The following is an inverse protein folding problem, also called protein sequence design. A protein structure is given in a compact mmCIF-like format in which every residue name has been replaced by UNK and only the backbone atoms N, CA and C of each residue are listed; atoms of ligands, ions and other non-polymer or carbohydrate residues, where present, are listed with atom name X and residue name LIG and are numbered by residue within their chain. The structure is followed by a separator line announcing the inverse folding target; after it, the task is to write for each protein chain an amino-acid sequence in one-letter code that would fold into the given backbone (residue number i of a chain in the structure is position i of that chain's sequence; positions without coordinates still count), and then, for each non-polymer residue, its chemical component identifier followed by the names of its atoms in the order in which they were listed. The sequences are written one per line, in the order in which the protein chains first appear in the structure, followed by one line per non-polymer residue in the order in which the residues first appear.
data_IF_542420787708
#
_entry.id   IF_542420787708
#
_cell.length_a   1.000
_cell.length_b   1.000
_cell.length_c   1.000
_cell.angle_alpha   90.00
_cell.angle_beta   90.00
_cell.angle_gamma   90.00
#
_symmetry.space_group_name_H-M   'P 1'
#
loop_
_entity.id
_entity.type
_entity.pdbx_description
1 polymer ?
#
# COMPACT_ATOMS: atom_id res chain seq x y z
N UNK A 1 -30.28 1.27 7.80
CA UNK A 1 -30.08 1.25 9.27
C UNK A 1 -29.02 1.98 9.28
N UNK A 2 -29.31 3.13 10.63
CA UNK A 2 -28.75 4.03 11.10
C UNK A 2 -27.21 3.06 11.66
N UNK A 3 -26.49 3.54 11.57
CA UNK A 3 -24.82 2.83 12.17
C UNK A 3 -24.61 3.91 13.41
N UNK A 4 -26.02 3.67 14.32
CA UNK A 4 -26.01 3.99 15.78
C UNK A 4 -24.93 3.76 16.27
N UNK A 5 -24.25 4.27 16.91
CA UNK A 5 -23.17 3.97 18.28
C UNK A 5 -23.13 2.87 18.95
N UNK A 6 -23.98 2.27 18.65
CA UNK A 6 -23.52 0.72 19.16
C UNK A 6 -23.45 -0.70 18.89
N UNK A 7 -22.46 -0.36 19.87
CA UNK A 7 -21.31 -2.06 20.00
C UNK A 7 -20.54 -2.34 18.78
N UNK A 8 -19.58 -1.50 19.00
CA UNK A 8 -18.00 -2.31 18.66
C UNK A 8 -17.66 -3.93 18.57
N UNK A 9 -17.92 -4.61 18.07
CA UNK A 9 -17.40 -5.95 18.34
C UNK A 9 -15.86 -6.41 18.04
N UNK A 10 -15.82 -7.52 18.31
CA UNK A 10 -14.68 -8.31 17.49
C UNK A 10 -15.30 -8.92 16.63
N UNK A 11 -15.76 -9.04 15.69
CA UNK A 11 -16.93 -9.74 14.55
C UNK A 11 -16.66 -8.35 13.26
N UNK A 12 -16.90 -7.16 13.92
CA UNK A 12 -16.95 -6.10 13.28
C UNK A 12 -15.62 -5.72 12.67
N UNK A 13 -14.53 -5.67 13.44
CA UNK A 13 -12.90 -5.53 13.53
C UNK A 13 -12.39 -6.85 12.40
N UNK A 14 -12.78 -7.82 12.46
CA UNK A 14 -12.47 -9.32 11.79
C UNK A 14 -13.14 -8.90 10.20
N UNK A 15 -14.61 -8.45 10.31
CA UNK A 15 -15.25 -8.39 9.30
C UNK A 15 -14.84 -6.98 8.28
N UNK A 16 -13.91 -6.43 8.80
CA UNK A 16 -13.62 -4.94 8.02
C UNK A 16 -11.77 -5.55 8.04
N UNK A 17 -11.36 -5.93 8.09
CA UNK A 17 -9.91 -6.54 8.37
C UNK A 17 -9.57 -7.79 7.40
N UNK A 18 -10.54 -9.16 7.66
CA UNK A 18 -9.85 -10.23 7.03
C UNK A 18 -10.21 -9.84 5.53
N UNK A 19 -11.03 -9.47 4.80
CA UNK A 19 -11.43 -9.03 3.60
C UNK A 19 -10.03 -8.20 2.73
N UNK A 20 -9.71 -7.92 3.79
CA UNK A 20 -8.69 -6.72 3.01
C UNK A 20 -6.77 -7.69 3.15
N UNK A 21 -7.15 -8.48 4.46
CA UNK A 21 -5.84 -9.37 4.39
C UNK A 21 -6.10 -10.17 2.94
N UNK A 22 -7.13 -10.91 2.59
CA UNK A 22 -7.29 -11.91 1.40
C UNK A 22 -6.93 -11.30 0.53
N UNK A 23 -7.17 -10.16 0.10
CA UNK A 23 -7.17 -8.85 -1.23
C UNK A 23 -5.57 -8.83 -0.95
N UNK A 24 -4.98 -8.57 -0.27
CA UNK A 24 -3.84 -8.21 -0.54
C UNK A 24 -3.19 -9.50 -0.50
N UNK A 25 -2.80 -10.53 -0.02
CA UNK A 25 -2.37 -11.92 -0.87
C UNK A 25 -2.53 -12.45 -1.75
N UNK A 26 -3.11 -11.40 -2.44
CA UNK A 26 -3.48 -11.20 -4.20
C UNK A 26 -2.50 -11.15 -4.68
N UNK A 27 -2.05 -10.42 -4.39
CA UNK A 27 -0.71 -9.03 -5.12
C UNK A 27 0.64 -10.05 -5.16
N UNK A 28 1.01 -10.99 -4.69
CA UNK A 28 2.35 -11.48 -4.90
C UNK A 28 2.04 -12.19 -5.78
N UNK A 29 0.41 -12.97 -5.98
CA UNK A 29 0.62 -14.23 -6.65
C UNK A 29 0.61 -13.51 -8.28
N UNK A 30 -0.26 -12.73 -8.38
CA UNK A 30 -0.09 -11.47 -9.99
C UNK A 30 1.01 -11.25 -10.17
N UNK A 31 1.73 -10.76 -9.62
CA UNK A 31 3.25 -10.79 -9.62
C UNK A 31 4.03 -11.89 -10.83
N UNK A 32 3.68 -13.19 -9.46
CA UNK A 32 4.50 -14.40 -9.68
C UNK A 32 3.81 -14.82 -10.99
N UNK A 33 2.27 -14.62 -11.53
CA UNK A 33 1.46 -15.28 -12.74
C UNK A 33 2.04 -14.59 -13.93
N UNK A 34 2.32 -13.60 -13.57
CA UNK A 34 2.74 -12.49 -14.92
C UNK A 34 4.25 -12.59 -15.00
N UNK A 35 5.31 -13.21 -14.20
CA UNK A 35 6.15 -13.41 -14.44
C UNK A 35 6.69 -14.45 -14.68
N UNK A 36 6.24 -15.76 -14.88
CA UNK A 36 5.59 -16.94 -15.11
C UNK A 36 5.11 -17.62 -16.59
N UNK A 37 4.20 -16.45 -17.13
CA UNK A 37 3.25 -16.30 -18.41
C UNK A 37 4.60 -16.01 -19.21
N UNK A 38 5.12 -15.15 -18.98
CA UNK A 38 6.05 -14.21 -19.63
C UNK A 38 7.31 -15.19 -19.83
N UNK A 39 7.95 -16.26 -18.72
CA UNK A 39 8.82 -16.88 -18.56
C UNK A 39 8.76 -18.15 -19.43
N UNK A 40 7.13 -18.61 -19.78
CA UNK A 40 7.20 -19.62 -21.28
C UNK A 40 7.37 -19.18 -22.22
N UNK A 41 7.59 -18.03 -22.72
CA UNK A 41 8.40 -17.53 -23.85
C UNK A 41 9.62 -18.18 -24.18
N UNK A 42 10.33 -18.91 -23.22
CA UNK A 42 11.88 -19.06 -23.07
C UNK A 42 13.06 -17.79 -23.93
N UNK A 43 12.00 -16.64 -23.66
CA UNK A 43 13.55 -15.22 -23.93
C UNK A 43 13.54 -14.73 -22.33
N UNK A 44 14.76 -14.74 -22.82
CA UNK A 44 14.88 -13.84 -21.21
C UNK A 44 14.89 -12.10 -21.32
N UNK A 45 15.21 -11.68 -22.47
CA UNK A 45 14.42 -10.44 -23.03
C UNK A 45 13.21 -9.83 -22.40
N UNK A 46 12.19 -10.46 -23.22
CA UNK A 46 11.05 -10.13 -21.97
C UNK A 46 10.76 -9.85 -20.75
N UNK A 47 11.20 -10.75 -20.00
CA UNK A 47 11.09 -11.10 -18.57
C UNK A 47 12.02 -9.98 -17.96
N UNK A 48 13.17 -9.57 -18.59
CA UNK A 48 13.77 -8.24 -17.82
C UNK A 48 12.61 -6.99 -18.48
N UNK A 49 11.94 -7.08 -19.41
CA UNK A 49 11.58 -6.24 -20.26
C UNK A 49 10.38 -5.79 -19.11
N UNK A 50 9.17 -6.61 -18.87
CA UNK A 50 7.78 -7.03 -17.95
C UNK A 50 8.33 -6.80 -16.74
N UNK A 51 9.97 -7.06 -16.39
CA UNK A 51 10.35 -6.72 -14.79
C UNK A 51 10.18 -5.19 -14.33
N UNK A 52 11.72 -4.58 -15.26
CA UNK A 52 11.66 -3.64 -15.31
C UNK A 52 10.61 -2.58 -15.37
N UNK A 53 9.68 -2.43 -16.44
CA UNK A 53 8.09 -1.77 -16.47
C UNK A 53 7.53 -1.92 -15.44
N UNK A 54 7.08 -3.05 -14.81
CA UNK A 54 6.15 -2.97 -13.89
C UNK A 54 6.65 -2.96 -12.42
N UNK A 55 7.80 -2.93 -12.36
CA UNK A 55 8.82 -1.97 -11.07
C UNK A 55 8.00 -0.36 -11.43
N UNK A 56 8.91 0.23 -12.72
CA UNK A 56 8.81 1.68 -12.79
C UNK A 56 6.80 2.15 -12.69
N UNK A 57 5.71 1.41 -13.10
CA UNK A 57 4.98 1.77 -13.13
C UNK A 57 4.42 1.62 -11.99
N UNK A 58 4.67 0.36 -11.01
CA UNK A 58 4.24 0.48 -10.25
C UNK A 58 4.59 1.13 -8.81
N UNK A 59 6.02 1.61 -8.69
CA UNK A 59 6.30 3.06 -7.93
C UNK A 59 6.20 4.34 -8.23
N UNK A 60 5.38 4.44 -9.69
CA UNK A 60 4.74 5.39 -10.28
C UNK A 60 3.28 5.45 -9.57
N UNK A 61 2.62 4.36 -9.69
CA UNK A 61 1.33 4.22 -9.07
C UNK A 61 1.12 4.31 -7.34
N UNK A 62 2.29 3.78 -6.82
CA UNK A 62 2.31 3.26 -5.44
C UNK A 62 2.07 4.58 -4.77
N UNK A 63 2.62 6.24 -5.18
CA UNK A 63 3.11 7.70 -5.00
C UNK A 63 1.39 7.81 -5.01
N UNK A 64 0.58 7.36 -5.63
CA UNK A 64 -0.78 7.70 -5.30
C UNK A 64 -2.00 7.17 -4.28
N UNK A 65 -1.32 6.19 -3.78
CA UNK A 65 -1.73 5.28 -2.54
C UNK A 65 -2.24 6.61 -1.27
N UNK A 66 -1.65 7.74 -1.39
CA UNK A 66 -2.39 8.76 -0.81
C UNK A 66 -3.79 9.22 -0.86
N UNK A 67 -3.97 9.00 -2.14
CA UNK A 67 -5.54 9.20 -2.42
C UNK A 67 -6.67 8.11 -1.41
N UNK A 68 -6.12 6.82 -1.58
CA UNK A 68 -6.94 5.74 -0.79
C UNK A 68 -6.89 6.42 1.03
N UNK A 69 -5.92 6.41 1.13
CA UNK A 69 -5.84 6.87 3.03
C UNK A 69 -6.60 7.79 3.01
N UNK A 70 -6.15 8.81 2.62
CA UNK A 70 -7.05 10.47 2.25
C UNK A 70 -8.28 10.32 2.36
N UNK A 71 -8.97 9.48 1.35
CA UNK A 71 -10.13 9.33 1.22
C UNK A 71 -11.05 8.60 1.99
N UNK A 72 -10.40 7.79 2.43
CA UNK A 72 -10.89 6.31 3.79
C UNK A 72 -10.83 7.61 5.24
N UNK A 73 -10.04 8.37 5.38
CA UNK A 73 -9.75 9.00 6.99
C UNK A 73 -11.24 10.37 7.30
N UNK A 74 -11.43 10.33 5.72
CA UNK A 74 -11.81 11.89 5.43
C UNK A 74 -13.47 11.48 5.32
N UNK A 75 -13.49 10.28 4.51
CA UNK A 75 -14.80 9.98 4.55
C UNK A 75 -15.42 9.12 5.56
N UNK A 76 -14.41 8.29 6.62
CA UNK A 76 -15.13 7.49 7.53
C UNK A 76 -15.57 8.93 8.45
N UNK A 77 -15.16 10.17 8.28
CA UNK A 77 -15.48 11.01 9.41
C UNK A 77 -16.96 11.80 8.73
N UNK A 78 -17.07 11.92 7.35
CA UNK A 78 -18.42 12.50 7.15
C UNK A 78 -19.24 11.38 7.01
N UNK A 79 -18.91 9.98 7.37
CA UNK A 79 -19.85 9.11 7.87
C UNK A 79 -20.61 8.96 9.33
N UNK A 80 -18.91 9.27 9.94
CA UNK A 80 -19.46 9.50 11.59
C UNK A 80 -20.29 10.84 12.12
N UNK A 81 -20.25 11.53 11.21
CA UNK A 81 -20.86 13.13 11.18
C UNK A 81 -22.52 12.61 10.31
N UNK A 82 -22.92 11.96 10.08
CA UNK A 82 -24.12 11.31 9.20
C UNK A 82 -24.12 12.34 7.85
N UNK A 83 -22.86 13.07 7.45
CA UNK A 83 -22.94 13.85 6.26
C UNK A 83 -22.93 13.28 4.97
N UNK A 84 -23.52 12.59 4.96
CA UNK A 84 -24.24 12.07 3.01
C UNK A 84 -23.62 12.98 2.30
N UNK A 85 -24.31 14.14 1.82
CA UNK A 85 -23.36 14.85 1.16
C UNK A 85 -22.22 15.04 0.76
N UNK A 86 -21.14 15.69 2.32
CA UNK A 86 -20.06 14.94 2.29
C UNK A 86 -19.54 13.22 1.43
N UNK A 87 -19.83 12.38 2.17
CA UNK A 87 -19.69 11.11 2.08
C UNK A 87 -19.60 10.88 -0.10
N UNK A 88 -20.81 11.72 -0.57
CA UNK A 88 -20.97 11.82 -1.92
C UNK A 88 -19.67 12.10 -2.44
N UNK A 89 -19.68 13.29 -2.17
CA UNK A 89 -18.56 14.30 -2.64
C UNK A 89 -17.38 14.11 -2.37
N UNK A 90 -16.74 13.20 -1.50
CA UNK A 90 -15.69 12.67 -1.38
C UNK A 90 -15.47 11.32 -2.41
N UNK A 91 -16.22 10.87 -2.61
CA UNK A 91 -16.33 9.47 -3.60
C UNK A 91 -16.04 10.12 -5.17
N UNK A 92 -16.59 11.11 -5.29
CA UNK A 92 -16.78 12.04 -6.58
C UNK A 92 -15.23 12.80 -6.93
N UNK A 93 -15.14 13.48 -6.05
CA UNK A 93 -13.69 14.43 -5.89
C UNK A 93 -12.36 13.49 -5.75
N UNK A 94 -12.62 11.98 -5.68
CA UNK A 94 -11.48 10.64 -5.42
C UNK A 94 -11.34 10.55 -6.96
N UNK A 95 -12.15 9.96 -7.31
CA UNK A 95 -12.77 9.91 -8.48
C UNK A 95 -12.22 11.07 -9.55
N UNK A 96 -12.18 12.04 -9.79
CA UNK A 96 -11.89 13.23 -10.58
C UNK A 96 -10.64 13.57 -10.79
N UNK A 97 -10.19 13.75 -9.13
CA UNK A 97 -8.49 13.46 -8.59
C UNK A 97 -7.57 12.17 -9.40
N UNK A 98 -8.29 10.87 -9.53
CA UNK A 98 -7.55 10.06 -10.01
C UNK A 98 -7.36 10.21 -11.02
N UNK A 99 -8.73 10.04 -11.95
CA UNK A 99 -8.80 9.97 -13.51
C UNK A 99 -7.98 11.28 -14.54
N UNK A 100 -7.84 12.44 -13.08
CA UNK A 100 -7.22 14.05 -13.89
C UNK A 100 -5.27 13.33 -13.71
N UNK A 101 -5.24 12.86 -12.60
CA UNK A 101 -3.92 12.16 -12.28
C UNK A 101 -3.52 11.40 -13.51
N UNK A 102 -3.81 10.51 -13.57
CA UNK A 102 -3.73 9.53 -14.76
C UNK A 102 -4.13 10.24 -15.53
N UNK A 103 -4.64 11.18 -16.30
CA UNK A 103 -4.73 12.07 -17.64
C UNK A 103 -3.24 12.88 -17.89
N UNK A 104 -3.09 13.15 -16.63
CA UNK A 104 -1.08 13.60 -16.55
C UNK A 104 -0.14 12.89 -17.18
N UNK A 105 -0.17 11.89 -15.82
CA UNK A 105 0.16 10.87 -16.59
C UNK A 105 1.34 10.23 -17.94
N UNK A 106 -0.49 10.50 -18.34
CA UNK A 106 -0.46 10.29 -19.98
C UNK A 106 0.03 11.11 -21.02
N UNK A 107 0.13 12.18 -20.18
CA UNK A 107 0.66 13.47 -20.92
C UNK A 107 2.24 13.59 -21.13
N UNK A 108 2.85 13.55 -19.74
CA UNK A 108 4.27 13.58 -19.60
C UNK A 108 4.48 12.09 -19.64
N UNK A 109 4.12 10.86 -20.06
CA UNK A 109 4.55 9.85 -20.15
C UNK A 109 6.31 9.86 -20.62
N UNK A 110 6.13 10.45 -22.25
CA UNK A 110 8.03 10.72 -22.59
C UNK A 110 8.96 11.04 -21.92
N UNK A 111 9.30 12.07 -21.20
CA UNK A 111 10.11 12.34 -19.89
C UNK A 111 9.83 11.42 -18.45
N UNK A 112 8.56 10.69 -18.29
CA UNK A 112 8.85 10.33 -17.65
C UNK A 112 9.19 8.85 -17.18
N UNK A 113 8.83 8.25 -18.50
CA UNK A 113 10.01 6.64 -18.79
C UNK A 113 11.02 7.13 -19.57
N UNK A 114 11.55 7.85 -19.91
CA UNK A 114 12.57 7.84 -20.45
C UNK A 114 13.92 8.09 -19.07
N UNK A 115 13.47 9.24 -18.51
CA UNK A 115 14.28 9.25 -17.24
C UNK A 115 13.93 8.11 -16.20
N UNK A 116 12.87 7.40 -16.43
CA UNK A 116 12.93 6.26 -15.50
C UNK A 116 13.91 5.03 -16.15
N UNK A 117 13.94 4.82 -17.24
CA UNK A 117 14.65 3.82 -17.70
C UNK A 117 16.37 3.94 -17.79
N UNK A 118 16.48 5.47 -18.44
CA UNK A 118 18.13 6.17 -17.83
C UNK A 118 18.75 5.67 -16.73
N UNK A 119 17.56 5.62 -15.51
CA UNK A 119 18.19 4.82 -14.03
C UNK A 119 18.26 3.41 -14.03
N UNK A 120 17.43 2.85 -14.95
CA UNK A 120 17.81 0.92 -14.56
C UNK A 120 18.49 0.74 -16.18
N UNK A 121 19.65 0.60 -15.96
CA UNK A 121 20.59 0.45 -17.17
C UNK A 121 20.08 -1.28 -17.50
N UNK A 122 20.17 -1.24 -18.76
CA UNK A 122 19.67 -3.33 -19.48
C UNK A 122 20.26 -2.45 -20.76
N UNK A 123 20.23 -4.31 -21.51
CA UNK A 123 20.33 -3.94 -23.20
C UNK A 123 19.27 -3.56 -23.42
N UNK A 124 19.94 -2.91 -24.70
CA UNK A 124 18.85 -1.65 -25.41
C UNK A 124 17.35 -2.54 -26.10
N UNK A 125 17.72 -3.83 -26.31
CA UNK A 125 16.50 -4.53 -26.18
C UNK A 125 15.41 -4.84 -25.53
N UNK A 126 15.91 -5.06 -24.15
CA UNK A 126 15.40 -5.27 -22.53
C UNK A 126 14.58 -3.48 -22.68
N UNK A 127 15.65 -2.28 -22.87
CA UNK A 127 15.01 -1.12 -22.51
C UNK A 127 13.93 -0.74 -23.54
N UNK A 128 13.88 -1.37 -24.83
CA UNK A 128 13.13 -0.96 -25.79
C UNK A 128 11.71 -1.81 -25.94
N UNK A 129 11.76 -3.08 -24.87
CA UNK A 129 11.10 -4.07 -25.15
C UNK A 129 10.04 -3.53 -23.75
N UNK A 130 10.61 -2.95 -22.62
CA UNK A 130 10.28 -2.23 -21.60
C UNK A 130 9.70 -0.77 -22.04
N UNK A 131 10.08 -0.05 -22.89
CA UNK A 131 9.37 1.37 -23.44
C UNK A 131 8.03 0.83 -24.08
N UNK A 132 7.78 -0.21 -25.02
CA UNK A 132 6.72 -0.66 -25.07
C UNK A 132 5.53 -1.20 -24.65
N UNK A 133 6.06 -1.84 -23.42
CA UNK A 133 4.73 -2.32 -21.98
C UNK A 133 4.24 -1.22 -21.64
N UNK A 134 5.63 0.38 -21.46
CA UNK A 134 5.20 0.99 -20.30
C UNK A 134 4.46 2.55 -21.20
N UNK A 135 4.42 2.22 -22.49
CA UNK A 135 3.70 3.11 -23.20
C UNK A 135 2.15 2.48 -23.43
N UNK A 136 1.88 1.30 -23.21
CA UNK A 136 0.40 0.63 -23.50
C UNK A 136 0.06 0.57 -21.92
N UNK A 137 0.83 0.33 -20.76
CA UNK A 137 0.24 0.40 -19.33
C UNK A 137 0.05 2.04 -18.79
N UNK A 138 0.43 2.68 -19.31
CA UNK A 138 0.23 4.29 -18.95
C UNK A 138 -1.31 4.83 -19.35
N UNK A 139 -2.07 3.92 -20.25
CA UNK A 139 -3.18 4.48 -20.68
C UNK A 139 -4.04 3.76 -19.60
N UNK A 140 -3.64 2.77 -18.75
CA UNK A 140 -4.51 2.61 -17.40
C UNK A 140 -4.28 3.25 -15.85
N UNK A 141 -3.54 4.39 -16.00
CA UNK A 141 -3.24 4.71 -15.04
C UNK A 141 -4.76 6.00 -14.63
N UNK A 142 -5.31 6.37 -15.79
CA UNK A 142 -6.66 7.08 -15.27
C UNK A 142 -7.51 6.08 -14.38
N UNK A 143 -7.62 4.61 -15.02
CA UNK A 143 -8.18 3.87 -14.11
C UNK A 143 -8.02 2.95 -12.93
N UNK A 144 -6.83 2.96 -12.85
CA UNK A 144 -5.56 2.82 -11.98
C UNK A 144 -5.87 3.45 -10.69
N UNK A 145 -5.96 4.57 -11.06
CA UNK A 145 -5.57 5.91 -10.02
C UNK A 145 -6.95 5.72 -9.36
N UNK A 146 -8.34 6.06 -10.45
CA UNK A 146 -8.96 6.45 -9.44
C UNK A 146 -9.84 5.13 -8.71
N UNK A 147 -9.23 4.22 -8.50
CA UNK A 147 -9.54 2.89 -7.80
C UNK A 147 -9.50 3.40 -6.56
N UNK A 148 -8.08 3.79 -6.55
CA UNK A 148 -7.39 4.32 -4.88
C UNK A 148 -8.54 4.88 -4.42
N UNK A 149 -9.24 5.82 -4.94
CA UNK A 149 -10.62 6.27 -4.36
C UNK A 149 -11.57 5.76 -3.81
N UNK A 150 -11.78 4.92 -4.68
CA UNK A 150 -13.14 3.95 -4.97
C UNK A 150 -13.19 3.13 -4.04
N UNK A 151 -12.00 2.47 -3.57
CA UNK A 151 -11.38 1.60 -2.78
C UNK A 151 -11.18 2.19 -1.24
N UNK A 152 -10.77 3.28 -0.80
CA UNK A 152 -10.70 4.33 0.28
C UNK A 152 -11.87 4.38 0.56
N UNK A 153 -12.82 4.92 -0.20
CA UNK A 153 -14.68 5.37 0.09
C UNK A 153 -14.99 4.01 0.18
N UNK A 154 -14.90 2.71 -0.19
CA UNK A 154 -15.62 1.48 0.09
C UNK A 154 -14.87 0.87 1.53
N UNK A 155 -13.86 1.54 1.99
CA UNK A 155 -12.97 0.59 3.43
C UNK A 155 -13.34 1.37 4.33
N UNK A 156 -13.88 2.71 3.82
CA UNK A 156 -14.06 4.33 5.30
C UNK A 156 -15.78 4.13 4.98
N UNK A 157 -16.55 2.90 4.35
CA UNK A 157 -18.27 2.49 4.40
C UNK A 157 -18.14 0.83 5.14
N UNK A 158 -17.40 0.78 5.40
CA UNK A 158 -16.98 -1.20 6.10
C UNK A 158 -17.31 -2.32 4.85
N UNK A 159 -17.38 -1.62 3.90
CA UNK A 159 -17.53 -2.59 2.48
C UNK A 159 -16.66 -3.24 2.00
N UNK A 160 -15.65 -3.91 2.99
CA UNK A 160 -14.11 -4.48 2.16
C UNK A 160 -14.62 -5.93 1.66
N UNK A 161 -15.24 -6.69 2.04
CA UNK A 161 -15.39 -7.68 1.24
C UNK A 161 -16.02 -6.63 -0.34
N UNK A 162 -16.38 -5.47 -0.81
CA UNK A 162 -16.30 -5.33 -2.17
C UNK A 162 -14.91 -4.81 -2.33
N UNK A 163 -14.40 -4.35 -1.77
CA UNK A 163 -12.78 -4.36 -2.07
C UNK A 163 -11.95 -5.74 -2.59
N UNK A 164 -12.03 -6.62 -1.80
CA UNK A 164 -12.00 -8.08 -2.18
C UNK A 164 -12.63 -8.33 -3.56
N UNK A 165 -13.20 -8.43 -3.67
CA UNK A 165 -14.35 -8.66 -5.13
C UNK A 165 -13.84 -8.04 -5.51
N UNK A 166 -13.14 -6.86 -6.08
CA UNK A 166 -12.48 -5.69 -6.88
C UNK A 166 -11.24 -6.37 -7.00
N UNK A 167 -10.59 -6.55 -6.07
CA UNK A 167 -9.20 -6.93 -6.43
C UNK A 167 -9.18 -8.53 -6.57
N UNK A 168 -10.19 -9.57 -6.95
CA UNK A 168 -10.32 -10.58 -7.22
C UNK A 168 -10.77 -10.55 -8.57
N UNK A 169 -11.53 -9.55 -9.09
CA UNK A 169 -12.00 -9.76 -10.43
C UNK A 169 -10.89 -9.06 -11.05
N UNK A 170 -10.27 -7.70 -10.87
CA UNK A 170 -9.13 -6.96 -11.55
C UNK A 170 -7.79 -8.20 -11.61
N UNK A 171 -7.46 -8.88 -10.47
CA UNK A 171 -6.33 -10.25 -10.69
C UNK A 171 -6.74 -11.23 -11.94
N UNK A 172 -7.90 -11.90 -11.62
CA UNK A 172 -8.79 -13.21 -12.41
C UNK A 172 -9.22 -12.82 -13.82
N UNK A 173 -9.23 -11.51 -13.93
CA UNK A 173 -9.21 -10.88 -15.65
C UNK A 173 -7.75 -10.81 -15.89
N UNK A 174 -7.07 -10.02 -15.69
CA UNK A 174 -5.85 -9.91 -15.96
C UNK A 174 -5.10 -11.74 -15.82
N UNK A 175 -4.98 -12.42 -15.46
CA UNK A 175 -4.09 -13.64 -15.08
C UNK A 175 -4.97 -14.47 -16.36
N UNK A 176 -6.53 -14.20 -16.93
CA UNK A 176 -7.01 -14.50 -18.06
C UNK A 176 -6.40 -14.34 -19.42
N UNK A 177 -6.69 -12.76 -19.16
CA UNK A 177 -6.16 -12.74 -20.29
C UNK A 177 -4.52 -12.50 -20.58
N UNK A 178 -3.77 -12.60 -19.70
CA UNK A 178 -2.26 -12.63 -19.93
C UNK A 178 -2.57 -14.29 -20.20
N UNK A 179 -2.82 -15.71 -20.48
CA UNK A 179 -2.86 -16.62 -20.74
C UNK A 179 -3.32 -16.51 -21.87
N UNK A 180 -4.09 -16.17 -22.25
CA UNK A 180 -4.71 -15.59 -23.87
C UNK A 180 -3.69 -15.02 -24.59
N UNK A 181 -3.53 -13.60 -24.46
CA UNK A 181 -2.41 -12.77 -24.96
C UNK A 181 -1.16 -13.05 -24.97
N UNK A 182 -0.75 -14.11 -24.31
CA UNK A 182 0.62 -14.42 -24.47
C UNK A 182 1.14 -15.70 -24.94
N UNK A 183 -0.11 -16.59 -24.33
CA UNK A 183 0.48 -18.24 -24.89
C UNK A 183 -0.27 -18.33 -26.37
N UNK A 184 -1.67 -18.15 -26.19
CA UNK A 184 -2.21 -18.24 -27.59
C UNK A 184 -1.96 -17.38 -28.40
N UNK A 185 -2.10 -16.28 -28.34
CA UNK A 185 -2.08 -15.46 -29.55
C UNK A 185 -0.53 -15.03 -29.71
N UNK A 186 0.56 -15.08 -28.88
CA UNK A 186 1.87 -14.74 -28.79
C UNK A 186 1.92 -13.07 -28.98
N UNK A 187 1.64 -12.32 -28.32
CA UNK A 187 1.57 -11.32 -28.28
C UNK A 187 3.01 -10.57 -27.33
N UNK A 188 3.49 -11.57 -26.68
CA UNK A 188 4.60 -11.08 -26.12
C UNK A 188 4.66 -10.08 -25.04
N UNK A 189 5.11 -9.11 -24.93
CA UNK A 189 5.24 -7.90 -23.47
C UNK A 189 4.58 -7.21 -23.73
N UNK A 190 3.79 -6.80 -25.10
CA UNK A 190 2.74 -5.97 -25.22
C UNK A 190 1.17 -6.82 -24.76
N UNK A 191 1.12 -8.08 -24.94
CA UNK A 191 0.32 -8.90 -24.50
C UNK A 191 -0.06 -8.79 -22.61
N UNK A 192 0.79 -8.85 -21.95
CA UNK A 192 0.65 -8.36 -20.42
C UNK A 192 0.22 -7.34 -20.40
N UNK A 193 1.14 -6.31 -20.90
CA UNK A 193 0.77 -4.89 -21.22
C UNK A 193 -1.00 -4.59 -21.08
N UNK A 194 -1.30 -5.03 -22.56
CA UNK A 194 -3.22 -5.01 -22.69
C UNK A 194 -3.46 -5.94 -21.63
N UNK A 195 -3.27 -6.78 -21.18
CA UNK A 195 -4.17 -7.47 -20.12
C UNK A 195 -4.13 -6.43 -19.32
N UNK A 196 -3.67 -6.15 -18.16
CA UNK A 196 -3.83 -5.46 -17.14
C UNK A 196 -3.93 -4.02 -17.60
N UNK A 197 -3.96 -3.09 -18.37
CA UNK A 197 -4.89 -2.50 -19.03
C UNK A 197 -6.30 -2.33 -19.30
N UNK A 198 -6.68 -3.89 -19.64
CA UNK A 198 -8.52 -4.31 -19.92
C UNK A 198 -8.58 -4.31 -18.20
N UNK A 199 -7.99 -5.15 -17.79
CA UNK A 199 -8.55 -5.88 -16.18
C UNK A 199 -8.35 -4.30 -15.31
N UNK A 200 -7.83 -3.52 -15.39
CA UNK A 200 -7.35 -2.17 -14.62
C UNK A 200 -8.95 -1.55 -14.88
N UNK A 201 -9.00 -1.12 -16.51
CA UNK A 201 -10.64 -0.65 -16.71
C UNK A 201 -11.74 -1.21 -16.33
N UNK A 202 -11.85 -2.63 -16.21
CA UNK A 202 -13.29 -3.55 -16.18
C UNK A 202 -13.05 -3.31 -14.12
N UNK A 203 -11.82 -2.94 -13.85
CA UNK A 203 -11.83 -2.66 -12.36
C UNK A 203 -12.27 -1.30 -11.97
N UNK A 204 -12.37 -0.74 -12.58
CA UNK A 204 -12.50 1.40 -12.21
C UNK A 204 -14.30 0.81 -12.52
N UNK A 205 -14.76 0.36 -13.73
CA UNK A 205 -16.40 0.30 -14.22
C UNK A 205 -16.81 -0.57 -13.05
N UNK A 206 -16.29 -1.84 -12.57
CA UNK A 206 -16.85 -2.41 -11.48
C UNK A 206 -16.91 -1.97 -10.23
N UNK A 207 -15.68 -1.43 -9.69
CA UNK A 207 -15.81 -0.38 -8.37
C UNK A 207 -16.93 0.79 -8.19
N UNK A 208 -16.92 1.37 -9.57
CA UNK A 208 -18.44 2.44 -9.67
C UNK A 208 -19.41 2.05 -9.43
N UNK A 209 -19.59 0.29 -10.20
CA UNK A 209 -21.17 -0.07 -9.42
C UNK A 209 -21.20 -0.48 -8.52
N UNK A 210 -20.01 -1.09 -7.77
CA UNK A 210 -19.63 -1.34 -6.27
C UNK A 210 -20.22 -0.16 -5.54
N UNK A 211 -19.87 1.35 -5.92
CA UNK A 211 -19.95 2.39 -5.20
C UNK A 211 -21.15 3.27 -6.00
N UNK A 212 -22.21 2.88 -6.62
CA UNK A 212 -23.40 3.27 -6.74
C UNK A 212 -23.82 3.74 -5.87
N UNK A 213 -24.21 3.45 -4.82
CA UNK A 213 -24.76 4.14 -3.84
C UNK A 213 -24.42 5.42 -3.31
N UNK A 214 -22.94 5.84 -3.60
CA UNK A 214 -22.58 7.25 -3.33
C UNK A 214 -23.55 7.85 -4.58
N UNK A 215 -23.80 7.17 -5.71
CA UNK A 215 -24.44 8.14 -6.51
C UNK A 215 -26.33 8.19 -6.29
N UNK A 216 -26.74 7.59 -5.55
CA UNK A 216 -28.06 7.51 -5.26
C UNK A 216 -29.08 8.63 -4.90
N UNK A 217 -27.92 9.23 -4.15
CA UNK A 217 -29.15 10.67 -3.47
C UNK A 217 -28.71 11.97 -4.20
N UNK A 218 -28.39 12.16 -5.42
CA UNK A 218 -28.32 13.14 -6.19
C UNK A 218 -27.42 14.10 -5.57
N UNK A 219 -26.16 14.02 -4.70
CA UNK A 219 -25.44 14.96 -4.21
C UNK A 219 -24.78 14.87 -4.87
N UNK A 220 -23.97 14.06 -5.65
CA UNK A 220 -22.89 13.91 -6.47
C UNK A 220 -22.54 15.02 -7.68
N UNK A 221 -24.29 15.39 -8.05
CA UNK A 221 -24.60 16.68 -9.03
C UNK A 221 -24.28 17.99 -8.13
N UNK A 222 -24.10 18.62 -7.01
CA UNK A 222 -23.90 19.28 -6.55
C UNK A 222 -22.11 19.49 -7.01
N UNK A 223 -22.44 20.77 -7.60
CA UNK A 223 -20.76 20.92 -8.21
C UNK A 223 -20.15 21.85 -7.11
N UNK A 224 -21.10 22.72 -6.82
CA UNK A 224 -20.62 23.62 -5.56
C UNK A 224 -19.91 23.12 -4.86
N UNK A 225 -20.29 21.35 -3.90
CA UNK A 225 -20.04 21.12 -3.34
C UNK A 225 -18.70 20.19 -2.99
N UNK A 226 -18.99 19.74 -4.38
CA UNK A 226 -17.66 18.84 -4.89
C UNK A 226 -16.52 20.34 -5.04
N UNK A 227 -16.65 21.10 -5.60
CA UNK A 227 -15.54 22.09 -5.85
C UNK A 227 -15.48 23.22 -4.26
N UNK A 228 -15.90 23.37 -3.95
CA UNK A 228 -15.46 23.75 -2.29
C UNK A 228 -14.31 23.88 -2.15
N UNK A 229 -14.01 25.25 -2.66
CA UNK A 229 -12.60 25.55 -1.92
C UNK A 229 -11.67 25.06 -0.71
N UNK A 230 -12.72 25.30 0.44
CA UNK A 230 -11.85 25.02 1.94
C UNK A 230 -11.85 23.39 2.18
N UNK A 231 -13.10 22.52 1.08
CA UNK A 231 -12.78 21.20 0.97
C UNK A 231 -12.02 20.56 0.51
N UNK A 232 -11.78 21.39 -0.56
CA UNK A 232 -10.35 20.68 -1.96
C UNK A 232 -9.09 20.96 -0.92
N UNK A 233 -9.21 22.33 -0.62
CA UNK A 233 -7.60 22.80 0.48
C UNK A 233 -7.57 21.82 1.40
N UNK A 234 -8.54 21.02 2.16
CA UNK A 234 -8.49 20.42 2.92
C UNK A 234 -7.80 19.06 2.96
N UNK A 235 -8.76 18.36 1.46
CA UNK A 235 -8.32 17.06 0.93
C UNK A 235 -7.00 17.25 0.13
N UNK A 236 -6.27 18.68 -0.27
CA UNK A 236 -4.96 18.34 -0.80
C UNK A 236 -3.86 18.87 0.14
N UNK A 237 -4.03 18.90 1.24
CA UNK A 237 -3.00 19.32 2.59
C UNK A 237 -2.92 17.45 3.31
N UNK A 238 -4.20 16.96 3.34
CA UNK A 238 -4.47 15.93 4.01
C UNK A 238 -3.65 14.83 2.70
N UNK A 239 -3.69 14.52 1.86
CA UNK A 239 -3.00 14.03 0.54
C UNK A 239 -1.62 14.17 0.54
N UNK A 240 -0.79 15.45 0.59
CA UNK A 240 0.25 15.81 0.06
C UNK A 240 1.00 15.21 1.79
N UNK A 241 0.15 15.66 2.82
CA UNK A 241 1.09 14.92 4.23
C UNK A 241 1.22 13.84 3.85
N UNK A 242 0.27 12.57 3.62
CA UNK A 242 0.66 11.28 3.75
C UNK A 242 1.74 11.00 2.51
N UNK A 243 1.80 11.41 1.37
CA UNK A 243 2.45 11.57 0.46
C UNK A 243 3.78 11.77 0.83
N UNK A 244 4.02 13.12 1.29
CA UNK A 244 5.27 13.08 2.00
C UNK A 244 5.92 12.21 3.21
N UNK A 245 5.11 11.85 4.03
CA UNK A 245 5.15 10.50 4.76
C UNK A 245 5.85 9.00 4.26
N UNK A 246 4.51 8.98 2.87
CA UNK A 246 5.04 8.12 2.08
C UNK A 246 6.81 8.17 1.21
N UNK A 247 6.66 8.83 1.10
CA UNK A 247 8.30 8.76 0.10
C UNK A 247 9.05 9.21 1.49
N UNK A 248 9.26 9.43 2.29
CA UNK A 248 10.03 9.51 3.37
C UNK A 248 10.43 7.56 3.61
N UNK A 249 9.03 7.29 3.71
CA UNK A 249 9.28 5.72 4.61
C UNK A 249 9.87 4.92 3.07
N UNK A 250 9.55 4.93 1.80
CA UNK A 250 10.24 4.47 0.65
C UNK A 250 11.61 5.10 0.37
N UNK A 251 12.12 5.45 0.56
CA UNK A 251 13.69 6.44 0.87
C UNK A 251 14.33 5.36 1.86
N UNK A 252 13.90 5.07 2.88
CA UNK A 252 14.34 4.12 3.74
C UNK A 252 14.60 2.54 3.83
N UNK A 253 13.33 2.53 3.20
CA UNK A 253 13.42 1.05 2.25
C UNK A 253 14.18 0.91 1.16
N UNK A 254 14.50 1.80 0.10
CA UNK A 254 15.36 1.66 -0.88
C UNK A 254 16.65 1.93 -0.58
N UNK A 255 16.63 3.13 0.44
CA UNK A 255 18.35 3.44 1.23
C UNK A 255 19.00 1.81 1.69
N UNK A 256 18.26 1.13 2.24
CA UNK A 256 18.48 -0.44 3.03
C UNK A 256 18.78 -1.50 1.94
N UNK A 257 18.21 -1.48 0.37
CA UNK A 257 18.45 -2.18 -0.42
C UNK A 257 19.64 -1.82 -0.81
N UNK A 258 19.74 -0.57 -1.46
CA UNK A 258 20.89 0.42 -1.73
C UNK A 258 22.24 -0.25 -1.03
N UNK A 259 22.10 0.25 0.44
CA UNK A 259 23.67 0.10 1.00
C UNK A 259 23.83 -1.26 1.40
N UNK A 260 22.87 -2.50 1.19
CA UNK A 260 23.13 -3.93 0.83
C UNK A 260 23.63 -4.23 -0.35
N UNK A 261 23.75 -3.65 -1.21
CA UNK A 261 24.60 -3.80 -2.34
C UNK A 261 25.54 -3.32 -2.63
N UNK A 262 26.34 -2.76 -1.32
CA UNK A 262 27.95 -2.50 -1.76
C UNK A 262 28.63 -3.99 -0.23
N UNK A 263 27.71 -4.69 -0.03
CA UNK A 263 27.89 -6.19 0.38
C UNK A 263 28.25 -7.01 -0.88
N UNK A 264 29.11 -8.11 -0.05
CA UNK A 264 28.85 -9.19 -1.27
C UNK A 264 27.55 -10.11 -1.77
N UNK A 265 27.43 -10.36 -3.02
CA UNK A 265 26.04 -10.88 -3.74
C UNK A 265 25.40 -11.86 -3.17
N UNK A 266 26.10 -12.85 -1.70
CA UNK A 266 25.13 -13.87 -1.15
C UNK A 266 24.50 -12.57 -0.50
N UNK A 267 25.10 -12.12 0.78
CA UNK A 267 24.19 -10.48 1.43
C UNK A 267 23.28 -9.88 0.78
N UNK A 268 23.31 -9.48 0.01
CA UNK A 268 22.61 -8.89 -1.17
C UNK A 268 21.18 -10.08 -0.79
N UNK A 269 21.50 -10.81 -1.93
CA UNK A 269 20.48 -11.52 -1.90
C UNK A 269 19.82 -12.10 -0.61
N UNK A 270 20.49 -12.66 0.56
CA UNK A 270 20.01 -12.78 1.18
C UNK A 270 18.95 -11.74 2.06
N UNK A 271 19.51 -10.45 2.20
CA UNK A 271 18.65 -9.37 2.27
C UNK A 271 17.79 -8.95 1.63
N UNK A 272 17.43 -9.93 0.14
CA UNK A 272 16.08 -9.20 -0.86
C UNK A 272 15.25 -10.76 -0.01
N UNK A 273 15.68 -11.64 0.05
CA UNK A 273 15.07 -13.12 0.25
C UNK A 273 14.09 -12.57 1.95
N UNK A 274 14.54 -11.83 2.52
CA UNK A 274 14.41 -11.62 3.96
C UNK A 274 13.51 -10.21 3.91
N UNK A 275 13.46 -9.52 3.01
CA UNK A 275 12.47 -8.08 2.83
C UNK A 275 11.14 -9.03 2.53
N UNK A 276 11.03 -9.87 2.02
CA UNK A 276 9.68 -10.36 1.46
C UNK A 276 9.10 -11.06 2.75
N UNK A 277 9.58 -11.42 3.94
CA UNK A 277 9.11 -11.41 5.17
C UNK A 277 8.42 -10.67 5.91
N UNK A 278 9.02 -8.84 5.34
CA UNK A 278 8.56 -7.99 5.71
C UNK A 278 7.33 -7.60 4.93
N UNK A 279 7.66 -7.53 4.07
CA UNK A 279 6.33 -7.54 2.48
C UNK A 279 5.08 -8.10 2.84
N UNK A 280 5.15 -9.67 3.32
CA UNK A 280 4.00 -10.96 3.59
C UNK A 280 3.50 -10.03 4.99
N UNK A 281 4.33 -9.48 5.89
CA UNK A 281 4.12 -9.08 7.28
C UNK A 281 3.13 -7.52 6.86
N UNK A 282 3.68 -6.31 6.11
CA UNK A 282 2.97 -5.45 5.85
C UNK A 282 1.56 -5.42 5.09
N UNK A 283 1.26 -6.75 4.40
CA UNK A 283 0.12 -7.00 3.48
C UNK A 283 -0.76 -7.37 4.59
N UNK A 284 -0.82 -7.97 5.58
CA UNK A 284 -1.29 -8.78 6.57
C UNK A 284 -1.72 -7.60 7.28
N UNK A 285 -0.73 -6.81 7.77
CA UNK A 285 -1.19 -5.37 8.42
C UNK A 285 -2.05 -4.75 8.21
N UNK A 286 -1.79 -4.03 7.02
CA UNK A 286 -2.81 -3.47 6.11
C UNK A 286 -4.41 -3.50 6.50
N UNK A 287 -4.58 -5.32 6.33
CA UNK A 287 -6.10 -5.43 6.74
C UNK A 287 -6.53 -4.95 8.40
N UNK A 288 -5.72 -4.83 9.58
CA UNK A 288 -5.70 -4.48 10.75
C UNK A 288 -6.23 -2.70 10.60
N UNK A 289 -4.98 -2.09 9.58
CA UNK A 289 -3.96 -0.83 9.81
C UNK A 289 -5.82 -0.40 9.16
N UNK A 290 -6.00 -0.54 8.42
CA UNK A 290 -7.66 -0.66 7.41
C UNK A 290 -8.80 -0.25 7.91
N UNK A 291 -8.65 -1.51 9.23
CA UNK A 291 -9.97 -1.58 9.86
C UNK A 291 -9.38 -0.01 11.11
N UNK A 292 -8.99 0.33 11.18
CA UNK A 292 -8.39 1.28 12.37
C UNK A 292 -8.82 2.74 11.41
N UNK A 293 -8.38 2.55 10.34
CA UNK A 293 -8.73 3.99 9.65
C UNK A 293 -10.20 4.29 9.31
N UNK A 294 -10.86 2.84 9.31
CA UNK A 294 -12.80 2.99 8.83
C UNK A 294 -13.15 3.71 10.54
N UNK A 295 -13.00 2.94 11.48
CA UNK A 295 -13.51 2.67 12.44
C UNK A 295 -13.20 4.07 13.79
N UNK A 296 -11.65 3.86 13.84
CA UNK A 296 -11.47 5.80 14.46
C UNK A 296 -12.08 6.65 14.04
N UNK A 297 -11.67 6.89 12.27
CA UNK A 297 -12.47 7.86 11.64
C UNK A 297 -13.66 8.30 11.88
N UNK A 298 -14.64 7.30 11.87
CA UNK A 298 -16.10 7.24 11.71
C UNK A 298 -16.34 7.32 13.69
N UNK A 299 -15.64 6.63 14.39
CA UNK A 299 -15.70 7.59 15.81
C UNK A 299 -15.23 9.10 16.21
N UNK A 300 -14.09 9.59 15.57
CA UNK A 300 -14.27 10.96 15.74
C UNK A 300 -14.99 11.84 15.30
N UNK A 301 -15.81 11.38 13.60
CA UNK A 301 -16.80 12.24 12.59
C UNK A 301 -17.80 12.08 13.73
N UNK A 302 -18.32 10.93 14.73
CA UNK A 302 -19.60 10.75 15.63
C UNK A 302 -19.02 11.85 16.88
N UNK A 303 -17.73 12.62 16.76
CA UNK A 303 -17.52 12.85 18.55
C UNK A 303 -17.40 12.06 19.45
N UNK A 304 -17.25 10.78 19.50
CA UNK A 304 -17.33 9.59 20.29
C UNK A 304 -16.12 9.51 20.63
N UNK A 305 -15.32 9.76 22.18
CA UNK A 305 -14.28 9.86 22.16
C UNK A 305 -13.97 8.19 23.29
N UNK A 306 -14.84 7.76 23.95
CA UNK A 306 -15.11 6.29 23.93
C UNK A 306 -15.34 5.47 23.25
N UNK A 307 -15.81 5.46 22.20
CA UNK A 307 -15.75 4.56 20.49
C UNK A 307 -14.49 5.30 20.01
N UNK A 308 -14.19 6.51 20.29
CA UNK A 308 -12.44 6.35 19.29
C UNK A 308 -11.54 5.46 19.92
N UNK A 309 -11.55 5.36 20.88
CA UNK A 309 -10.42 5.06 22.55
C UNK A 309 -10.86 2.88 21.72
N UNK A 310 -11.81 2.77 22.06
CA UNK A 310 -12.50 1.26 22.12
C UNK A 310 -12.09 0.62 20.41
N UNK A 311 -12.08 1.66 19.04
CA UNK A 311 -12.17 1.37 17.96
C UNK A 311 -10.33 1.06 17.86
N UNK A 312 -10.01 2.13 18.46
CA UNK A 312 -7.77 2.09 18.51
C UNK A 312 -7.35 0.77 19.06
N UNK A 313 -8.07 0.68 20.50
CA UNK A 313 -7.53 -0.07 21.31
C UNK A 313 -7.84 -1.67 20.57
N UNK A 314 -9.08 -1.87 20.38
CA UNK A 314 -9.49 -3.20 19.44
C UNK A 314 -8.95 -4.09 18.25
N UNK A 315 -9.10 -2.57 17.15
CA UNK A 315 -8.01 -2.85 15.82
C UNK A 315 -6.52 -3.08 16.43
N UNK A 316 -6.04 -2.43 17.35
CA UNK A 316 -4.53 -2.84 17.88
C UNK A 316 -3.83 -3.93 18.38
N UNK A 317 -5.34 -4.44 19.39
CA UNK A 317 -5.09 -5.72 19.99
C UNK A 317 -4.93 -6.77 18.57
N UNK A 318 -6.31 -6.72 17.23
CA UNK A 318 -6.01 -7.96 16.48
C UNK A 318 -5.00 -7.53 15.60
N UNK A 319 -4.23 -6.78 14.98
CA UNK A 319 -3.00 -6.66 15.05
C UNK A 319 -1.84 -6.93 15.74
N UNK A 320 -1.79 -6.54 16.88
CA UNK A 320 -0.45 -7.27 17.62
C UNK A 320 -0.79 -8.40 17.43
N UNK A 321 -2.37 -9.24 17.50
CA UNK A 321 -2.29 -10.42 17.65
C UNK A 321 -1.56 -11.25 16.56
N UNK A 322 -1.70 -10.67 15.59
CA UNK A 322 -1.87 -11.38 14.21
C UNK A 322 0.19 -11.07 14.17
N UNK A 323 0.66 -10.23 14.42
CA UNK A 323 2.53 -10.03 14.33
C UNK A 323 2.82 -10.62 15.16
N UNK A 324 2.09 -11.53 16.46
CA UNK A 324 2.83 -12.72 17.17
C UNK A 324 2.76 -13.58 16.42
N UNK A 325 1.45 -14.06 16.08
CA UNK A 325 1.42 -15.15 14.96
C UNK A 325 2.76 -15.04 13.88
N UNK A 326 2.76 -14.55 13.65
CA UNK A 326 3.61 -14.20 12.18
C UNK A 326 4.70 -14.63 12.75
N UNK A 327 5.10 -13.68 13.49
CA UNK A 327 6.71 -13.84 14.54
C UNK A 327 6.87 -14.99 14.96
N UNK A 328 5.75 -15.61 15.70
CA UNK A 328 6.38 -17.73 16.03
C UNK A 328 6.08 -18.21 14.49
N UNK A 329 5.36 -18.18 13.50
CA UNK A 329 5.27 -18.44 12.29
C UNK A 329 7.11 -18.42 11.41
N UNK A 330 7.59 -17.18 12.11
CA UNK A 330 9.06 -16.74 10.80
C UNK A 330 10.25 -17.80 12.32
N UNK A 331 9.95 -17.52 13.34
CA UNK A 331 10.69 -18.47 14.46
C UNK A 331 10.56 -19.86 13.92
N UNK A 332 9.71 -20.34 13.64
CA UNK A 332 9.32 -22.07 13.67
C UNK A 332 9.57 -22.66 12.02
N UNK A 333 9.35 -21.50 11.07
CA UNK A 333 9.45 -21.91 9.57
C UNK A 333 10.25 -21.54 9.05
N UNK A 334 11.01 -20.10 9.73
CA UNK A 334 11.81 -19.29 8.55
C UNK A 334 12.75 -20.36 7.79
N UNK A 335 13.43 -20.81 8.08
CA UNK A 335 14.36 -21.68 7.66
C UNK A 335 13.88 -22.82 6.39
N UNK A 336 12.85 -22.87 6.59
CA UNK A 336 11.74 -23.69 5.68
C UNK A 336 11.20 -23.12 4.52
N UNK A 337 11.01 -21.64 4.91
CA UNK A 337 10.59 -20.46 4.02
C UNK A 337 11.80 -19.91 3.43
N UNK A 338 12.56 -19.84 3.62
CA UNK A 338 14.04 -19.65 3.01
C UNK A 338 14.52 -20.65 2.03
N UNK A 339 14.23 -22.08 1.84
CA UNK A 339 15.08 -23.05 1.37
C UNK A 339 13.92 -23.19 0.44
N UNK A 340 12.54 -22.51 0.59
CA UNK A 340 11.70 -22.24 -0.56
C UNK A 340 12.31 -21.46 -1.31
N UNK A 341 12.21 -20.48 -1.24
CA UNK A 341 12.22 -19.12 -1.41
C UNK A 341 13.72 -19.03 -2.50
N UNK A 342 14.95 -19.64 -2.00
CA UNK A 342 16.19 -20.08 -2.69
C UNK A 342 16.89 -21.54 -2.98
N UNK A 343 17.39 -21.76 -3.88
CA UNK A 343 18.16 -23.06 -4.14
C UNK A 343 19.57 -22.78 -3.46
N UNK A 344 20.17 -21.56 -3.72
CA UNK A 344 21.26 -21.32 -3.15
C UNK A 344 21.75 -21.31 -2.15
N UNK A 345 23.13 -22.37 -1.90
CA UNK A 345 23.03 -22.55 -0.36
C UNK A 345 24.15 -21.67 0.57
N UNK A 346 24.78 -20.48 -0.15
CA UNK A 346 25.44 -19.51 0.32
C UNK A 346 24.26 -18.14 0.50
N UNK A 347 23.19 -18.39 -0.28
CA UNK A 347 22.26 -17.11 0.29
C UNK A 347 21.60 -18.06 1.47
N UNK A 348 21.25 -19.26 1.56
CA UNK A 348 20.50 -20.37 2.68
C UNK A 348 21.19 -19.74 4.10
N UNK A 349 22.36 -20.09 4.05
CA UNK A 349 23.72 -19.76 5.58
C UNK A 349 23.53 -17.93 5.60
N UNK A 350 23.45 -17.44 5.01
CA UNK A 350 23.74 -16.10 4.97
C UNK A 350 21.73 -15.24 5.51
N UNK A 351 20.99 -15.98 4.92
CA UNK A 351 19.71 -15.25 5.36
C UNK A 351 19.40 -16.28 7.14
N UNK A 352 20.14 -17.61 7.03
CA UNK A 352 20.01 -17.41 8.53
C UNK A 352 20.25 -17.04 9.38
N UNK A 353 21.40 -16.52 9.29
CA UNK A 353 22.22 -15.55 10.19
C UNK A 353 21.30 -14.19 10.69
N UNK A 354 20.50 -13.65 9.42
CA UNK A 354 19.68 -12.85 9.84
C UNK A 354 18.69 -12.67 9.86
N UNK A 355 17.95 -14.07 10.15
CA UNK A 355 16.50 -14.25 10.33
C UNK A 355 16.12 -13.95 10.88
N UNK A 356 16.34 -14.02 12.41
CA UNK A 356 16.15 -13.33 13.65
C UNK A 356 15.67 -11.81 13.91
N UNK A 357 16.26 -11.21 12.89
CA UNK A 357 15.87 -9.32 12.62
C UNK A 357 14.47 -9.66 11.86
N UNK A 358 13.87 -10.70 10.74
CA UNK A 358 12.92 -10.85 10.45
C UNK A 358 11.68 -11.43 11.75
N UNK A 359 12.30 -11.74 12.30
CA UNK A 359 11.18 -12.92 13.78
C UNK A 359 11.13 -11.38 14.74
N UNK A 360 11.86 -10.22 14.91
CA UNK A 360 11.88 -9.44 15.82
C UNK A 360 11.05 -7.87 14.90
N UNK A 361 11.18 -7.91 13.75
CA UNK A 361 10.60 -6.78 13.02
C UNK A 361 8.66 -6.90 13.06
N UNK A 362 8.22 -7.57 12.99
CA UNK A 362 6.76 -7.80 13.24
C UNK A 362 6.56 -7.09 14.22
N UNK A 363 7.21 -7.68 15.49
CA UNK A 363 6.97 -7.31 16.56
C UNK A 363 6.81 -5.94 16.84
N UNK A 364 8.18 -5.35 16.49
CA UNK A 364 8.40 -3.94 16.99
C UNK A 364 7.52 -2.82 15.73
N UNK A 365 7.78 -3.55 15.24
CA UNK A 365 6.69 -2.29 13.78
C UNK A 365 5.28 -2.55 13.98
N UNK A 366 4.62 -3.23 15.00
CA UNK A 366 3.19 -3.67 15.43
C UNK A 366 2.71 -1.86 15.41
N UNK A 367 2.60 -1.50 16.03
CA UNK A 367 3.09 -0.04 16.69
C UNK A 367 2.99 1.06 15.89
N UNK A 368 3.90 1.10 14.55
CA UNK A 368 4.08 2.08 14.15
C UNK A 368 2.83 1.60 12.73
N UNK A 369 2.55 0.57 12.65
CA UNK A 369 1.41 0.22 11.10
C UNK A 369 0.19 0.81 11.80
N UNK A 370 -0.31 0.21 13.27
CA UNK A 370 -1.55 0.48 13.86
C UNK A 370 -1.49 2.08 14.00
N UNK A 371 -0.30 2.70 14.85
CA UNK A 371 -0.91 4.49 14.73
C UNK A 371 -0.91 4.80 13.73
N UNK A 372 -0.50 4.61 12.58
CA UNK A 372 -0.49 4.76 10.85
C UNK A 372 -2.02 5.23 10.87
N UNK A 373 -2.66 3.90 10.76
CA UNK A 373 -4.24 3.65 10.41
C UNK A 373 -4.93 4.64 11.37
N UNK A 374 -4.28 5.12 12.54
CA UNK A 374 -5.39 5.83 13.38
C UNK A 374 -5.45 6.91 13.15
N UNK A 375 -4.05 7.71 13.03
CA UNK A 375 -3.73 8.80 12.34
C UNK A 375 -4.06 9.64 11.20
N UNK A 376 -4.22 8.15 9.97
CA UNK A 376 -4.71 8.16 8.93
C UNK A 376 -6.40 8.34 9.08
N UNK A 377 -6.80 7.46 9.77
CA UNK A 377 -8.27 7.40 10.48
C UNK A 377 -8.99 8.99 10.62
N UNK A 378 -8.17 9.53 11.65
CA UNK A 378 -7.83 10.60 12.47
C UNK A 378 -8.11 12.34 11.27
N UNK A 379 -7.78 11.47 10.06
CA UNK A 379 -6.43 13.15 9.34
C UNK A 379 -5.97 13.85 10.05
N UNK A 380 -5.16 13.55 11.02
CA UNK A 380 -4.07 14.04 11.48
C UNK A 380 -2.32 13.51 11.14
N UNK A 381 -3.04 14.08 9.90
CA UNK A 381 -1.71 13.96 8.65
C UNK A 381 -0.53 14.64 8.42
N UNK A 382 -0.55 15.54 9.35
CA UNK A 382 0.62 17.10 9.70
C UNK A 382 1.13 16.24 10.67
N UNK A 383 0.65 15.46 11.74
CA UNK A 383 1.62 14.60 12.99
C UNK A 383 2.25 13.55 12.46
N UNK A 384 1.77 12.96 11.54
CA UNK A 384 2.44 11.58 10.81
C UNK A 384 3.47 12.23 10.19
N UNK A 385 3.48 12.76 9.34
CA UNK A 385 4.37 13.62 8.28
C UNK A 385 5.69 14.13 9.31
N UNK A 386 5.61 14.81 10.52
CA UNK A 386 6.50 15.40 11.16
C UNK A 386 7.14 14.26 11.77
N UNK A 387 6.80 13.34 12.26
CA UNK A 387 6.78 12.12 13.57
C UNK A 387 7.54 11.56 12.51
N UNK A 388 7.05 11.00 11.14
CA UNK A 388 8.51 10.10 10.08
C UNK A 388 9.35 10.73 9.85
N UNK A 389 9.63 12.68 9.65
CA UNK A 389 10.38 12.91 9.42
C UNK A 389 11.52 12.87 10.74
N UNK A 390 10.81 12.89 11.47
CA UNK A 390 11.67 13.08 13.04
C UNK A 390 12.17 11.46 13.07
N UNK A 391 11.54 10.35 12.46
CA UNK A 391 11.61 8.78 12.74
C UNK A 391 12.99 8.69 11.34
N UNK A 392 13.14 9.05 10.50
CA UNK A 392 13.24 9.55 9.48
C UNK A 392 15.24 9.88 9.45
N UNK A 393 15.34 11.05 10.37
CA UNK A 393 16.58 11.34 10.98
C UNK A 393 17.06 10.42 11.76
N UNK A 394 16.41 9.82 13.20
CA UNK A 394 16.80 8.89 13.62
C UNK A 394 16.89 7.59 12.69
N UNK A 395 16.79 6.89 12.16
CA UNK A 395 17.28 6.02 11.41
C UNK A 395 18.37 6.57 10.37
N UNK A 396 18.59 7.43 9.79
CA UNK A 396 20.20 8.21 9.60
C UNK A 396 21.27 8.12 10.68
N UNK A 397 20.77 8.78 11.41
CA UNK A 397 22.04 8.39 12.80
C UNK A 397 22.43 7.41 12.92
N UNK A 398 21.42 6.03 13.14
CA UNK A 398 21.61 4.98 13.36
C UNK A 398 22.59 3.94 12.64
N UNK A 399 22.33 4.73 11.13
CA UNK A 399 22.82 3.81 9.70
C UNK A 399 24.27 4.66 10.23
N UNK A 400 24.72 5.61 10.32
CA UNK A 400 25.65 7.05 10.55
C UNK A 400 26.56 5.86 11.50
N UNK A 401 26.07 5.28 12.72
CA UNK A 401 26.45 5.05 13.52
C UNK A 401 27.13 3.23 13.99
N UNK A 402 26.00 2.36 12.95
CA UNK A 402 25.66 1.01 13.22
C UNK A 402 26.07 0.41 11.84
N UNK A 403 26.35 1.18 11.19
CA UNK A 403 26.59 0.29 9.65
C UNK A 403 28.19 0.13 9.33
N UNK A 404 28.99 0.95 9.42
CA UNK A 404 30.16 1.33 9.64
C UNK A 404 30.92 0.04 10.60
N UNK A 405 30.17 -0.32 11.88
CA UNK A 405 30.83 -1.01 13.19
C UNK A 405 30.15 -2.81 13.24
N UNK A 406 29.08 -2.57 12.69
CA UNK A 406 28.38 -3.79 12.18
C UNK A 406 28.02 -4.90 10.98
N UNK A 407 28.62 -3.68 10.26
CA UNK A 407 28.26 -4.31 8.12
C UNK A 407 26.46 -4.52 8.48
N UNK A 408 26.12 -5.69 8.25
CA UNK A 408 24.77 -5.97 7.47
C UNK A 408 23.95 -6.53 8.71
N UNK A 409 24.45 -6.42 10.00
CA UNK A 409 23.48 -6.27 11.30
C UNK A 409 23.36 -4.89 11.72
N UNK A 410 24.21 -4.31 11.36
CA UNK A 410 23.89 -2.40 11.59
C UNK A 410 22.75 -2.48 10.70
N UNK A 411 22.91 -2.55 9.07
CA UNK A 411 21.97 -2.03 8.49
C UNK A 411 20.34 -2.35 8.91
N UNK A 412 20.47 -4.13 9.23
CA UNK A 412 18.91 -4.58 10.13
C UNK A 412 18.69 -4.20 10.94
N UNK A 413 19.42 -3.37 11.80
CA UNK A 413 19.30 -2.81 13.13
C UNK A 413 18.62 -1.62 12.91
N UNK A 414 19.15 -0.75 12.71
CA UNK A 414 19.25 0.90 11.85
C UNK A 414 17.46 0.35 11.42
N UNK A 415 17.44 -0.46 11.10
CA UNK A 415 15.89 -0.34 9.95
C UNK A 415 14.92 -0.77 11.11
N UNK A 416 15.22 -1.99 11.92
CA UNK A 416 14.29 -1.77 13.01
C UNK A 416 14.29 -0.80 14.17
N UNK A 417 15.34 0.11 14.03
CA UNK A 417 15.47 1.77 14.93
C UNK A 417 14.61 2.63 14.65
N UNK A 418 13.93 2.37 12.85
CA UNK A 418 13.23 3.22 12.35
C UNK A 418 12.02 2.69 12.75
N UNK A 419 12.00 1.53 12.72
CA UNK A 419 10.54 1.15 12.95
C UNK A 419 10.01 1.60 14.27
N UNK A 420 10.89 1.29 15.40
CA UNK A 420 10.33 1.86 16.63
C UNK A 420 10.27 2.88 16.92
N UNK A 421 11.22 4.03 16.20
CA UNK A 421 11.08 5.22 16.53
C UNK A 421 9.59 5.72 15.73
N UNK A 422 9.24 5.21 14.53
CA UNK A 422 8.04 5.63 14.23
C UNK A 422 6.68 5.21 14.87
N UNK A 423 6.93 4.01 16.15
CA UNK A 423 5.98 3.33 17.18
C UNK A 423 6.07 4.69 17.89
N UNK A 424 7.08 4.75 18.58
CA UNK A 424 6.86 5.80 20.03
C UNK A 424 6.62 7.10 19.40
N UNK A 425 7.30 8.06 18.13
CA UNK A 425 7.11 9.50 18.22
C UNK A 425 5.53 9.56 17.90
N UNK A 426 4.74 8.54 17.25
CA UNK A 426 3.26 8.60 17.36
C UNK A 426 2.39 8.36 18.40
N UNK A 427 2.93 7.11 18.22
CA UNK A 427 2.54 7.12 20.17
C UNK A 427 2.70 8.14 21.25
N UNK A 428 3.52 8.99 21.11
CA UNK A 428 3.68 10.23 21.77
C UNK A 428 2.62 11.32 21.85
N UNK A 429 2.29 11.28 20.20
CA UNK A 429 1.10 12.13 19.85
C UNK A 429 -0.24 11.33 20.08
N UNK A 430 -0.41 10.22 20.41
CA UNK A 430 -1.81 9.65 20.48
C UNK A 430 -2.69 10.37 21.54
N UNK A 431 -1.67 10.36 23.16
CA UNK A 431 -2.49 10.70 23.94
C UNK A 431 -3.34 12.10 23.87
N UNK A 432 -3.00 13.23 22.86
CA UNK A 432 -3.22 14.28 22.43
C UNK A 432 -4.27 14.06 21.28
N UNK A 433 -4.19 13.56 20.81
CA UNK A 433 -5.31 13.03 19.56
C UNK A 433 -6.04 12.44 20.18
N UNK A 434 -6.29 11.67 20.91
CA UNK A 434 -7.66 11.01 22.08
C UNK A 434 -7.88 12.40 22.96
N UNK A 435 -7.27 12.79 23.51
CA UNK A 435 -7.55 14.49 24.33
C UNK A 435 -8.80 15.74 23.20
N UNK A 436 -8.68 15.27 22.26
CA UNK A 436 -8.98 16.56 20.79
C UNK A 436 -10.30 15.82 20.68
N UNK A 437 -10.82 14.54 20.45
CA UNK A 437 -12.20 14.15 20.49
C UNK A 437 -12.85 14.67 21.40
N UNK A 438 -14.04 15.84 21.11
CA UNK A 438 -14.35 16.42 21.87
C UNK A 438 -15.76 15.51 22.00
N UNK A 439 -16.25 14.96 23.08
CA UNK A 439 -17.68 14.37 23.22
C UNK A 439 -18.86 15.14 23.00
#
# INVERSE_FOLDING_TARGET
MNPSSSNLTHKRVLGVAIPIVLANATIPILGAVDTGVVGQMGLAAPIGAVGIGAIIISAIYWMFGFLRMGTTGLTAQAIGSNNQSETSALLVRGIIIGLVAGLLLILIQIPLFSGALGLAPASQEVEGLANEYLKIRVFSAPAAIAIFGITGWLIAKERTKAVLFLMLLVNSVNITLDFIFVLKLGWGVEGVAFATFIAEWLGLFYGLWLAREGFNNGYWKNWAQIFDRVRLVQMARVNSDILIRSVLLEIGFVSFLFLGSSFDDATLAANQVLVQFLNITAYAMDGFAFAAEALVGQALGAKNRALFRRSAVMTSQWGVGLVVVMAIAFYVFGNTIINVMTTAEDVRVVSYDYLPWMVLAPLVGAAAWMLDGIFIGATRTADMRNMMFISFCIYLVALAFLLPKYDNHGLWASLIIFSIARGVTLGYKYPKLEASVKD
#
